data_IF_463260408360
#
_entry.id   IF_463260408360
#
_cell.length_a   1.000
_cell.length_b   1.000
_cell.length_c   1.000
_cell.angle_alpha   90.00
_cell.angle_beta   90.00
_cell.angle_gamma   90.00
#
_symmetry.space_group_name_H-M   'P 1'
#
loop_
_entity.id
_entity.type
_entity.pdbx_description
1 polymer ?
#
# COMPACT_ATOMS: atom_id res chain seq x y z
N UNK A 1 3.89 -27.47 2.53
CA UNK A 1 3.38 -26.98 3.37
C UNK A 1 1.83 -28.11 3.99
N UNK A 2 1.76 -28.36 5.55
CA UNK A 2 0.75 -29.36 5.30
C UNK A 2 -0.53 -28.48 5.69
N UNK A 3 -1.86 -28.94 5.73
CA UNK A 3 -3.45 -27.86 5.99
C UNK A 3 -3.13 -27.58 7.43
N UNK A 4 -2.66 -27.80 8.49
CA UNK A 4 -2.46 -27.69 9.71
C UNK A 4 -2.03 -26.17 9.67
N UNK A 5 -0.64 -26.32 8.92
CA UNK A 5 -0.21 -24.81 9.42
C UNK A 5 -0.47 -24.02 8.79
N UNK A 6 -1.38 -23.90 7.74
CA UNK A 6 -2.30 -22.84 6.83
C UNK A 6 -2.79 -22.51 7.94
N UNK A 7 -3.61 -22.87 8.58
CA UNK A 7 -4.91 -22.98 9.25
C UNK A 7 -4.32 -22.06 10.79
N UNK A 8 -3.85 -22.97 11.26
CA UNK A 8 -2.65 -21.88 12.11
C UNK A 8 -2.17 -20.55 12.35
N UNK A 9 -1.34 -20.50 11.23
CA UNK A 9 -1.10 -19.20 10.27
C UNK A 9 -2.23 -17.74 10.27
N UNK A 10 -3.15 -18.69 9.53
CA UNK A 10 -4.38 -17.91 9.49
C UNK A 10 -5.18 -17.43 10.75
N UNK A 11 -5.20 -18.28 12.00
CA UNK A 11 -5.83 -17.88 13.20
C UNK A 11 -4.60 -16.97 13.70
N UNK A 12 -3.56 -17.15 13.63
CA UNK A 12 -2.43 -16.14 14.23
C UNK A 12 -2.49 -14.96 13.68
N UNK A 13 -2.47 -14.54 12.20
CA UNK A 13 -3.05 -13.41 11.19
C UNK A 13 -4.11 -12.40 11.47
N UNK A 14 -5.16 -13.60 11.74
CA UNK A 14 -6.56 -13.11 12.52
C UNK A 14 -6.48 -12.75 13.82
N UNK A 15 -5.72 -13.37 14.63
CA UNK A 15 -5.92 -12.69 16.29
C UNK A 15 -4.64 -10.93 16.33
N UNK A 16 -4.00 -11.54 15.35
CA UNK A 16 -2.68 -9.86 15.42
C UNK A 16 -3.78 -8.63 14.68
N UNK A 17 -4.26 -8.75 13.79
CA UNK A 17 -5.60 -8.07 13.02
C UNK A 17 -6.51 -7.64 13.86
N UNK A 18 -6.57 -7.75 14.70
CA UNK A 18 -7.92 -7.70 15.78
C UNK A 18 -7.51 -6.82 16.97
N UNK A 19 -5.86 -6.58 16.80
CA UNK A 19 -5.21 -5.90 18.05
C UNK A 19 -4.97 -4.48 17.56
N UNK A 20 -4.42 -4.38 16.20
CA UNK A 20 -4.56 -3.26 15.56
C UNK A 20 -5.89 -2.22 15.47
N UNK A 21 -5.27 -0.83 15.20
CA UNK A 21 -6.08 0.17 15.04
C UNK A 21 -6.72 -0.04 13.70
N UNK A 22 -7.46 1.34 13.40
CA UNK A 22 -7.99 1.46 12.03
C UNK A 22 -6.74 1.85 11.38
N UNK A 23 -6.08 2.64 11.85
CA UNK A 23 -4.75 3.21 11.19
C UNK A 23 -3.52 2.21 10.92
N UNK A 24 -3.26 1.26 11.72
CA UNK A 24 -2.39 0.21 11.89
C UNK A 24 -2.66 -0.93 11.06
N UNK A 25 -4.00 -1.15 10.28
CA UNK A 25 -4.48 -1.66 9.34
C UNK A 25 -4.14 -1.03 7.90
N UNK A 26 -4.40 0.21 7.99
CA UNK A 26 -3.78 0.65 6.72
C UNK A 26 -2.56 0.84 6.81
N UNK A 27 -1.89 0.62 7.56
CA UNK A 27 -0.56 0.91 7.65
C UNK A 27 0.00 -0.85 7.26
N UNK A 28 -0.49 -1.54 7.54
CA UNK A 28 -0.02 -3.06 6.83
C UNK A 28 -0.65 -3.37 5.41
N UNK A 29 -1.67 -2.38 4.77
CA UNK A 29 -2.17 -2.35 3.55
C UNK A 29 -0.80 -2.02 2.88
N UNK A 30 -0.53 -1.01 3.00
CA UNK A 30 1.12 -0.21 2.19
C UNK A 30 2.06 -1.00 2.75
N UNK A 31 2.45 -1.68 3.62
CA UNK A 31 4.01 -2.23 3.91
C UNK A 31 3.39 -3.99 3.29
N UNK A 32 2.05 -4.33 2.80
CA UNK A 32 2.13 -5.50 1.69
C UNK A 32 2.67 -5.24 0.67
N UNK A 33 1.95 -3.85 0.32
CA UNK A 33 2.12 -3.67 -1.02
C UNK A 33 3.58 -3.10 -1.50
N UNK A 34 4.30 -2.51 -0.32
CA UNK A 34 5.50 -2.48 -0.39
C UNK A 34 6.15 -3.65 -0.28
N UNK A 35 6.28 -4.48 0.44
CA UNK A 35 6.90 -5.84 0.24
C UNK A 35 6.69 -6.46 -1.40
N UNK A 36 5.63 -6.34 -1.65
CA UNK A 36 5.19 -7.13 -3.38
C UNK A 36 6.54 -6.13 -4.25
N UNK A 37 6.43 -4.86 -4.17
CA UNK A 37 7.30 -4.17 -5.08
C UNK A 37 8.84 -4.93 -4.55
N UNK A 38 8.80 -5.08 -4.02
CA UNK A 38 9.96 -5.12 -3.50
C UNK A 38 10.83 -6.46 -3.50
N UNK A 39 9.73 -7.95 -3.62
CA UNK A 39 9.94 -9.03 -3.94
C UNK A 39 9.81 -9.20 -5.33
N UNK A 40 9.62 -8.66 -6.73
CA UNK A 40 8.93 -8.12 -7.70
C UNK A 40 10.44 -8.11 -8.19
N UNK A 41 11.16 -7.41 -8.22
CA UNK A 41 12.99 -6.58 -8.61
C UNK A 41 13.48 -8.06 -8.99
N UNK A 42 13.53 -9.61 -8.44
CA UNK A 42 13.97 -10.11 -8.81
C UNK A 42 12.92 -11.46 -9.20
N UNK A 43 11.76 -10.69 -9.69
CA UNK A 43 10.44 -11.98 -9.83
C UNK A 43 10.08 -11.62 -11.53
N UNK A 44 11.16 -10.92 -12.30
CA UNK A 44 10.97 -11.05 -13.79
C UNK A 44 9.65 -10.13 -14.28
N UNK A 45 9.29 -9.58 -15.16
CA UNK A 45 8.71 -8.83 -15.74
C UNK A 45 6.75 -9.16 -15.71
N UNK A 46 6.58 -9.88 -15.29
CA UNK A 46 5.18 -10.41 -14.92
C UNK A 46 4.93 -9.86 -13.37
N UNK A 47 5.92 -10.32 -12.47
CA UNK A 47 5.91 -9.87 -11.62
C UNK A 47 6.23 -8.56 -10.92
N UNK A 48 6.80 -7.64 -11.63
CA UNK A 48 6.67 -6.16 -11.99
C UNK A 48 5.63 -5.67 -11.56
N UNK A 49 4.55 -6.05 -13.42
CA UNK A 49 3.85 -5.85 -13.81
C UNK A 49 2.52 -5.78 -12.92
N UNK A 50 2.58 -6.92 -12.06
CA UNK A 50 1.74 -7.60 -10.95
C UNK A 50 1.49 -6.27 -9.61
N UNK A 51 2.65 -5.94 -8.87
CA UNK A 51 2.97 -5.22 -8.13
C UNK A 51 2.86 -3.77 -8.21
N UNK A 52 2.74 -3.45 -9.60
CA UNK A 52 2.75 -2.16 -10.11
C UNK A 52 1.13 -1.96 -10.49
N UNK A 53 0.38 -3.19 -10.62
CA UNK A 53 -0.73 -2.75 -10.98
C UNK A 53 -1.67 -2.73 -9.52
N UNK A 54 -0.91 -3.65 -8.43
CA UNK A 54 -1.63 -3.88 -7.10
C UNK A 54 -1.43 -2.46 -6.62
N UNK A 55 -0.40 -1.76 -6.39
CA UNK A 55 -0.01 -0.39 -6.34
C UNK A 55 -0.84 0.79 -7.05
N UNK A 56 -1.35 0.74 -8.01
CA UNK A 56 -2.31 1.88 -8.66
C UNK A 56 -3.19 1.24 -8.11
N UNK A 57 -3.81 0.40 -7.93
CA UNK A 57 -5.19 0.29 -7.23
C UNK A 57 -4.75 0.75 -5.70
N UNK A 58 -3.79 0.23 -4.95
CA UNK A 58 -3.87 1.13 -3.90
C UNK A 58 -3.86 2.56 -4.07
N UNK A 59 -3.49 2.85 -4.52
CA UNK A 59 -2.98 4.41 -4.26
C UNK A 59 -4.29 5.75 -5.72
N UNK A 60 -5.27 4.91 -6.52
CA UNK A 60 -6.39 5.30 -6.71
C UNK A 60 -7.48 4.97 -5.36
N UNK A 61 -7.45 3.88 -4.57
CA UNK A 61 -8.58 3.89 -3.54
C UNK A 61 -7.73 5.35 -2.80
N UNK A 62 -6.33 5.69 -2.21
CA UNK A 62 -6.05 6.28 -1.92
C UNK A 62 -6.64 7.90 -1.96
N UNK A 63 -6.57 8.13 -3.12
CA UNK A 63 -6.52 9.37 -4.30
C UNK A 63 -8.00 9.70 -3.76
N UNK A 64 -8.97 8.36 -4.26
CA UNK A 64 -10.65 8.78 -3.90
C UNK A 64 -11.03 8.97 -2.80
N UNK A 65 -10.12 8.16 -1.53
CA UNK A 65 -10.83 8.68 -0.03
C UNK A 65 -10.40 10.43 0.33
N UNK A 66 -9.57 10.52 -0.19
CA UNK A 66 -8.75 11.62 0.26
C UNK A 66 -9.65 13.15 -0.93
N UNK A 67 -10.01 13.10 -2.03
CA UNK A 67 -11.10 13.72 -2.35
C UNK A 67 -12.37 13.73 -2.07
N UNK A 68 -12.77 12.55 -1.74
CA UNK A 68 -14.41 12.50 -1.24
C UNK A 68 -14.87 13.91 0.01
N UNK A 69 -15.53 14.21 0.33
CA UNK A 69 -16.04 16.06 0.74
C UNK A 69 -16.25 15.38 2.26
N UNK A 70 -17.02 13.68 2.18
CA UNK A 70 -17.09 13.23 3.70
C UNK A 70 -15.42 13.39 4.05
N UNK A 71 -14.50 13.12 3.98
CA UNK A 71 -13.38 12.87 4.03
C UNK A 71 -13.18 14.20 5.47
N UNK A 72 -12.99 13.45 6.80
CA UNK A 72 -12.58 14.31 8.40
C UNK A 72 -11.05 15.00 8.23
N UNK A 73 -10.36 14.75 6.91
CA UNK A 73 -9.40 15.52 7.46
C UNK A 73 -9.01 16.89 7.20
N UNK A 74 -7.98 17.42 7.60
CA UNK A 74 -8.22 19.37 6.82
C UNK A 74 -7.82 19.10 5.36
N UNK A 75 -8.36 19.84 5.03
CA UNK A 75 -8.73 20.33 3.52
C UNK A 75 -6.86 20.43 2.71
N UNK A 76 -6.36 21.32 3.25
CA UNK A 76 -4.67 21.35 3.07
C UNK A 76 -4.26 19.91 3.46
N UNK A 77 -4.20 18.97 4.27
CA UNK A 77 -3.61 17.86 4.41
C UNK A 77 -4.33 16.85 3.30
N UNK A 78 -5.57 16.79 3.02
CA UNK A 78 -6.14 16.28 1.94
C UNK A 78 -5.62 16.57 0.87
N UNK A 79 -5.20 17.67 0.19
CA UNK A 79 -4.59 18.46 -0.59
C UNK A 79 -3.26 17.64 -1.08
N UNK A 80 -2.76 17.86 0.03
CA UNK A 80 -1.31 17.35 0.39
C UNK A 80 -1.17 15.31 -0.12
N UNK A 81 -1.92 14.65 0.36
CA UNK A 81 -2.40 13.45 0.12
C UNK A 81 -2.00 13.27 -1.06
N UNK A 82 -3.65 13.81 -1.90
CA UNK A 82 -3.81 14.00 -3.18
C UNK A 82 -2.91 14.20 -4.04
N UNK A 83 -1.70 14.93 -3.93
CA UNK A 83 -0.68 15.19 -4.54
C UNK A 83 0.44 14.10 -4.65
N UNK A 84 0.41 13.55 -3.60
CA UNK A 84 1.19 12.46 -3.50
C UNK A 84 0.75 11.13 -4.51
N UNK A 85 -0.50 11.23 -3.96
CA UNK A 85 -1.37 9.70 -4.66
C UNK A 85 -0.85 9.73 -6.48
N UNK A 86 -1.73 11.42 -7.27
CA UNK A 86 -0.95 11.53 -8.58
C UNK A 86 0.77 11.44 -8.55
N UNK A 87 1.24 11.60 -8.23
CA UNK A 87 2.70 11.37 -8.52
C UNK A 87 3.05 10.12 -8.14
N UNK A 88 2.56 9.15 -7.09
CA UNK A 88 2.69 8.26 -7.04
C UNK A 88 2.43 6.55 -8.44
N UNK A 89 0.97 7.34 -8.97
CA UNK A 89 0.24 6.73 -10.06
C UNK A 89 0.70 6.91 -11.52
N UNK A 90 1.44 8.48 -11.41
CA UNK A 90 1.61 8.73 -12.58
C UNK A 90 3.05 7.95 -12.95
N UNK A 91 3.88 7.80 -11.96
CA UNK A 91 5.37 6.97 -11.88
C UNK A 91 5.01 5.26 -12.03
N UNK A 92 4.22 4.52 -11.52
CA UNK A 92 3.43 3.70 -11.58
C UNK A 92 3.00 3.62 -13.58
N UNK A 93 2.88 4.57 -13.97
CA UNK A 93 1.96 4.55 -15.69
C UNK A 93 3.11 4.61 -16.25
N UNK A 94 4.48 4.81 -15.88
CA UNK A 94 5.61 5.05 -17.39
C UNK A 94 6.28 3.54 -17.78
N UNK A 95 6.39 3.72 -18.57
CA UNK A 95 7.12 2.49 -19.31
C UNK A 95 8.49 1.81 -18.42
N UNK A 96 9.23 2.66 -18.15
CA UNK A 96 10.06 2.27 -17.04
C UNK A 96 9.75 3.10 -15.56
N UNK A 97 9.02 2.53 -14.74
CA UNK A 97 9.06 2.71 -13.53
C UNK A 97 9.76 2.63 -12.39
N UNK A 98 9.99 3.89 -11.50
CA UNK A 98 11.04 3.62 -10.76
C UNK A 98 10.43 3.32 -9.30
N UNK A 99 10.94 1.63 -9.12
CA UNK A 99 10.41 0.97 -7.87
C UNK A 99 10.91 1.21 -6.61
N UNK A 100 11.70 2.12 -6.76
CA UNK A 100 12.47 2.82 -5.94
C UNK A 100 11.53 4.07 -5.17
N UNK A 101 11.21 4.69 -5.92
CA UNK A 101 10.31 5.80 -5.38
C UNK A 101 9.02 5.19 -4.88
N UNK A 102 8.21 4.37 -5.48
CA UNK A 102 6.98 4.20 -5.26
C UNK A 102 7.14 2.92 -3.98
N UNK A 103 8.38 2.25 -3.54
CA UNK A 103 8.47 1.64 -2.34
C UNK A 103 8.55 2.98 -1.24
N UNK A 104 9.29 3.19 -1.47
CA UNK A 104 9.46 4.92 -0.58
C UNK A 104 8.46 5.36 -0.24
N UNK A 105 8.10 5.47 -1.09
CA UNK A 105 6.46 6.36 -0.83
C UNK A 105 5.24 6.05 0.02
N UNK A 106 5.21 4.45 -0.20
CA UNK A 106 4.47 3.42 0.56
C UNK A 106 5.41 3.42 2.39
N UNK A 107 6.33 3.61 1.84
CA UNK A 107 7.39 3.17 3.50
C UNK A 107 7.22 4.32 4.24
N UNK A 108 7.03 6.00 3.88
CA UNK A 108 6.38 6.63 4.64
C UNK A 108 4.96 6.56 5.00
N UNK A 109 4.11 6.55 4.21
CA UNK A 109 2.98 6.05 4.46
C UNK A 109 2.82 5.45 5.97
N UNK A 110 3.19 3.66 5.49
CA UNK A 110 3.31 2.90 6.27
C UNK A 110 3.57 2.89 7.74
N UNK A 111 4.61 3.85 7.97
CA UNK A 111 4.96 4.60 9.00
C UNK A 111 4.68 5.58 9.50
N UNK A 112 3.89 6.50 8.91
CA UNK A 112 3.26 7.37 9.54
C UNK A 112 1.62 6.72 10.30
N UNK A 113 1.10 5.84 9.39
CA UNK A 113 0.11 5.43 10.12
C UNK A 113 0.34 4.41 11.29
N UNK A 114 1.26 4.21 11.16
CA UNK A 114 1.83 2.99 12.45
C UNK A 114 1.92 3.96 13.61
N UNK A 115 1.77 5.32 13.79
CA UNK A 115 2.14 6.13 15.07
C UNK A 115 0.87 6.19 15.64
#
# INVERSE_FOLDING_TARGET
MTPETETQANRGAAAYRRRLSTRQMEAEVFARANRAIRESRDGGPLARARALADNRRLWDAVQGAVIDPTNALPAELRASIAGVAIAVLRECGREEPDLGFVAEMNDHFAAALWR
#
